data_IF_270752602922
#
_entry.id   IF_270752602922
#
_cell.length_a   1.000
_cell.length_b   1.000
_cell.length_c   1.000
_cell.angle_alpha   90.00
_cell.angle_beta   90.00
_cell.angle_gamma   90.00
#
_symmetry.space_group_name_H-M   'P 1'
#
loop_
_entity.id
_entity.type
_entity.pdbx_description
1 polymer ?
#
# COMPACT_ATOMS: atom_id res chain seq x y z
N UNK A 1 17.89 -67.70 44.14
CA UNK A 1 16.74 -67.61 44.28
C UNK A 1 16.58 -66.10 45.22
N UNK A 2 15.66 -64.95 45.00
CA UNK A 2 14.44 -64.68 44.84
C UNK A 2 14.48 -64.08 46.28
N UNK A 3 14.71 -62.58 46.08
CA UNK A 3 13.98 -61.52 47.00
C UNK A 3 12.63 -61.88 47.04
N UNK A 4 12.27 -61.49 48.23
CA UNK A 4 11.07 -59.75 48.60
C UNK A 4 10.06 -60.11 49.93
N UNK A 5 10.70 -58.91 50.47
CA UNK A 5 9.50 -58.90 51.53
C UNK A 5 8.10 -58.01 51.36
N UNK A 6 6.99 -58.46 52.28
CA UNK A 6 5.86 -57.82 51.68
C UNK A 6 5.62 -57.43 53.47
N UNK A 7 5.14 -55.88 53.45
CA UNK A 7 4.53 -55.65 54.45
C UNK A 7 3.35 -54.47 54.13
N UNK A 8 2.46 -55.13 53.94
CA UNK A 8 1.06 -53.98 54.54
C UNK A 8 0.66 -53.12 55.62
N UNK A 9 0.62 -51.82 55.77
CA UNK A 9 -0.84 -51.52 55.77
C UNK A 9 -0.89 -50.21 55.82
N UNK A 10 -1.69 -49.56 55.14
CA UNK A 10 -2.31 -48.05 55.45
C UNK A 10 -2.11 -47.04 56.17
N UNK A 11 -2.01 -45.89 55.57
CA UNK A 11 -2.23 -44.41 55.94
C UNK A 11 -2.96 -43.60 55.20
N UNK A 12 -4.13 -43.06 56.74
CA UNK A 12 -5.21 -42.08 55.06
C UNK A 12 -4.55 -40.58 54.82
N UNK A 13 -4.65 -40.28 53.69
CA UNK A 13 -4.47 -38.95 53.25
C UNK A 13 -5.40 -38.64 52.93
N UNK A 14 -5.52 -37.34 53.13
CA UNK A 14 -6.76 -35.81 52.96
C UNK A 14 -6.39 -35.51 51.17
N UNK A 15 -7.61 -35.84 50.61
CA UNK A 15 -7.73 -35.31 49.27
C UNK A 15 -7.87 -34.03 49.59
N UNK A 16 -6.22 -33.40 48.96
CA UNK A 16 -6.93 -31.60 48.56
C UNK A 16 -7.26 -31.44 47.40
N UNK A 17 -8.35 -30.88 46.48
CA UNK A 17 -8.45 -30.58 45.42
C UNK A 17 -7.95 -28.86 45.37
N UNK A 18 -6.57 -29.06 44.43
CA UNK A 18 -6.34 -27.88 44.04
C UNK A 18 -6.57 -27.56 42.39
N UNK A 19 -8.13 -26.95 42.28
CA UNK A 19 -8.18 -26.07 41.05
C UNK A 19 -7.34 -25.29 40.77
N UNK A 20 -6.08 -26.17 39.25
CA UNK A 20 -5.54 -25.40 38.30
C UNK A 20 -6.54 -24.30 38.01
N UNK A 21 -6.42 -23.18 38.10
CA UNK A 21 -6.54 -21.98 36.89
C UNK A 21 -5.40 -22.28 36.33
N UNK A 22 -5.80 -22.76 34.29
CA UNK A 22 -5.23 -22.28 33.82
C UNK A 22 -5.38 -20.89 32.95
N UNK A 23 -4.35 -20.15 33.67
CA UNK A 23 -4.84 -18.74 32.55
C UNK A 23 -3.90 -18.93 31.81
N UNK A 24 -4.50 -18.97 31.03
CA UNK A 24 -3.81 -18.85 29.27
C UNK A 24 -3.64 -17.07 29.58
N UNK A 25 -2.43 -16.99 30.17
CA UNK A 25 -1.55 -15.80 29.42
C UNK A 25 -1.14 -15.97 28.00
N UNK A 26 -2.38 -15.39 27.10
CA UNK A 26 -1.60 -14.82 25.74
C UNK A 26 0.19 -13.77 26.02
N UNK A 27 1.10 -14.57 25.80
CA UNK A 27 2.35 -14.28 25.58
C UNK A 27 2.33 -13.31 25.12
N UNK A 28 2.32 -12.06 25.39
CA UNK A 28 2.29 -10.65 24.71
C UNK A 28 4.03 -10.64 24.46
N UNK A 29 4.72 -11.46 23.18
CA UNK A 29 5.74 -11.29 23.13
C UNK A 29 5.90 -9.68 22.68
N UNK A 30 6.74 -8.72 22.96
CA UNK A 30 6.81 -8.11 22.20
C UNK A 30 7.89 -8.40 21.19
N UNK A 31 7.33 -8.37 19.78
CA UNK A 31 8.07 -8.70 18.39
C UNK A 31 9.76 -7.63 18.32
N UNK A 32 10.91 -8.48 18.78
CA UNK A 32 11.76 -7.27 18.38
C UNK A 32 11.60 -6.28 17.53
N UNK A 33 11.37 -5.20 17.53
CA UNK A 33 11.79 -4.61 15.80
C UNK A 33 10.67 -4.03 15.44
N UNK A 34 9.59 -4.04 15.69
CA UNK A 34 8.09 -3.43 15.42
C UNK A 34 7.69 -2.31 16.26
N UNK A 35 6.87 -1.40 15.33
CA UNK A 35 6.52 -0.35 16.67
C UNK A 35 5.28 -0.48 16.34
N UNK A 36 3.86 -1.77 16.59
CA UNK A 36 2.85 -1.96 16.71
C UNK A 36 2.47 -3.19 17.34
N UNK A 37 1.61 -3.86 17.74
CA UNK A 37 1.34 -4.78 18.33
C UNK A 37 1.32 -6.29 17.72
N UNK A 38 1.37 -7.60 17.72
CA UNK A 38 1.04 -8.74 17.40
C UNK A 38 -0.15 -8.76 16.19
N UNK A 39 -1.29 -7.85 16.77
CA UNK A 39 -2.37 -8.03 15.94
C UNK A 39 -2.16 -7.43 14.87
N UNK A 40 -1.36 -6.08 14.75
CA UNK A 40 -1.14 -5.12 13.82
C UNK A 40 -0.08 -5.52 12.82
N UNK A 41 0.49 -6.48 13.12
CA UNK A 41 1.81 -6.84 12.63
C UNK A 41 1.87 -7.95 11.41
N UNK A 42 1.91 -7.53 10.54
CA UNK A 42 2.39 -8.81 9.30
C UNK A 42 3.84 -8.96 9.02
N UNK A 43 4.55 -10.38 9.38
CA UNK A 43 5.43 -11.12 9.02
C UNK A 43 5.15 -12.15 8.11
N UNK A 44 5.81 -12.13 6.44
CA UNK A 44 5.41 -12.60 5.97
C UNK A 44 6.53 -13.18 4.93
N UNK A 45 6.86 -14.75 5.48
CA UNK A 45 8.08 -15.12 4.59
C UNK A 45 7.67 -15.82 3.52
N UNK A 46 7.58 -15.64 2.03
CA UNK A 46 7.34 -16.21 0.63
C UNK A 46 8.42 -17.68 0.38
N UNK A 47 7.75 -18.11 0.03
CA UNK A 47 8.28 -19.88 -0.03
C UNK A 47 9.46 -19.31 -1.16
N UNK A 48 9.72 -18.29 -1.72
CA UNK A 48 11.75 -18.33 -1.99
C UNK A 48 12.28 -17.43 -0.83
N UNK A 49 12.05 -17.44 -0.31
CA UNK A 49 12.87 -17.13 1.01
C UNK A 49 12.63 -15.67 1.43
N UNK A 50 12.07 -14.70 0.59
CA UNK A 50 11.69 -13.82 0.58
C UNK A 50 11.11 -12.99 1.76
N UNK A 51 11.21 -12.14 2.50
CA UNK A 51 10.19 -11.57 3.84
C UNK A 51 9.98 -10.52 3.43
N UNK A 52 8.01 -10.19 4.31
CA UNK A 52 8.13 -9.15 4.26
C UNK A 52 7.89 -8.70 5.62
N UNK A 53 7.89 -7.74 6.06
CA UNK A 53 7.76 -7.33 7.48
C UNK A 53 7.18 -5.99 7.58
N UNK A 54 5.89 -5.95 8.47
CA UNK A 54 5.36 -4.21 8.31
C UNK A 54 4.28 -4.50 9.32
N UNK A 55 4.14 -2.79 9.97
CA UNK A 55 2.55 -2.64 10.30
C UNK A 55 1.69 -2.15 9.30
N UNK A 56 0.56 -2.70 10.38
CA UNK A 56 -0.86 -1.61 9.36
C UNK A 56 -1.93 -1.05 10.36
N UNK A 57 -2.71 0.02 10.06
CA UNK A 57 -3.53 0.44 11.07
C UNK A 57 -4.79 0.34 10.48
N UNK A 58 -6.00 1.34 10.72
CA UNK A 58 -7.19 1.27 10.54
C UNK A 58 -6.99 3.26 11.07
N UNK A 59 -7.36 4.07 10.08
CA UNK A 59 -7.86 5.00 9.88
C UNK A 59 -9.32 5.28 9.16
N UNK A 60 -9.98 6.74 9.38
CA UNK A 60 -10.94 6.95 8.96
C UNK A 60 -11.12 7.15 7.84
N UNK A 61 -10.37 8.33 7.31
CA UNK A 61 -9.66 8.22 6.04
C UNK A 61 -9.11 7.84 5.02
N UNK A 62 -8.08 7.36 5.47
CA UNK A 62 -7.08 6.25 4.38
C UNK A 62 -7.96 4.55 4.10
N UNK A 63 -8.49 4.67 5.39
CA UNK A 63 -8.97 3.26 5.13
C UNK A 63 -7.54 2.48 5.91
N UNK A 64 -7.15 1.45 5.19
CA UNK A 64 -6.14 0.98 5.67
C UNK A 64 -4.54 1.46 5.49
N UNK A 65 -3.96 1.56 6.62
CA UNK A 65 -2.29 2.12 5.92
C UNK A 65 -1.20 0.91 6.46
N UNK A 66 -0.25 1.33 5.69
CA UNK A 66 0.71 0.41 6.45
C UNK A 66 2.17 1.42 6.54
N UNK A 67 2.81 1.24 7.63
CA UNK A 67 3.95 1.55 7.76
C UNK A 67 5.03 0.74 8.42
N UNK A 68 6.20 1.17 8.70
CA UNK A 68 7.51 0.33 9.26
C UNK A 68 7.41 -0.68 8.72
N UNK A 69 7.67 -0.61 6.96
CA UNK A 69 7.78 -1.92 5.73
C UNK A 69 8.98 -2.20 5.60
N UNK A 70 9.61 -3.41 5.16
CA UNK A 70 10.66 -4.19 5.87
C UNK A 70 10.74 -4.27 4.34
N UNK A 71 11.97 -4.98 3.84
CA UNK A 71 12.18 -6.16 2.96
C UNK A 71 13.94 -6.98 3.30
N UNK A 72 13.64 -8.33 3.41
CA UNK A 72 14.31 -9.15 3.50
C UNK A 72 14.72 -9.90 2.45
N UNK A 73 16.14 -9.63 1.42
CA UNK A 73 15.64 -10.82 0.83
C UNK A 73 16.31 -12.24 1.32
N UNK A 74 16.31 -13.41 0.15
CA UNK A 74 16.61 -14.89 1.06
C UNK A 74 17.91 -14.77 1.49
N UNK A 75 19.08 -14.42 1.47
CA UNK A 75 20.21 -14.34 2.18
C UNK A 75 20.92 -13.20 2.05
N UNK A 76 19.90 -12.23 2.10
CA UNK A 76 20.08 -10.91 2.53
C UNK A 76 19.83 -10.24 3.91
N UNK A 77 20.21 -9.32 4.25
CA UNK A 77 19.69 -8.03 5.36
C UNK A 77 18.90 -7.39 5.33
N UNK A 78 18.00 -7.36 6.69
CA UNK A 78 16.75 -6.78 6.49
C UNK A 78 17.26 -5.40 5.87
N UNK A 79 16.27 -4.75 5.12
CA UNK A 79 16.20 -3.13 4.81
C UNK A 79 14.56 -2.49 5.03
N UNK A 80 14.61 -1.23 5.81
CA UNK A 80 13.43 -0.64 5.84
C UNK A 80 13.60 0.20 4.03
N UNK A 81 12.34 -0.04 4.19
CA UNK A 81 11.24 0.33 2.30
C UNK A 81 10.82 1.49 2.47
N UNK A 82 9.50 1.48 3.23
CA UNK A 82 9.34 2.82 3.49
C UNK A 82 8.80 2.87 5.19
N UNK A 83 8.85 4.00 5.26
CA UNK A 83 8.05 4.48 6.64
C UNK A 83 6.81 4.70 7.23
N UNK A 84 5.74 4.81 5.35
CA UNK A 84 4.57 4.62 5.62
C UNK A 84 4.25 4.77 3.99
N UNK A 85 2.75 3.64 3.63
CA UNK A 85 2.04 3.95 2.39
C UNK A 85 0.95 3.95 2.76
N UNK A 86 -0.20 4.47 1.90
CA UNK A 86 -1.44 4.30 1.85
C UNK A 86 -2.09 5.51 0.51
N UNK A 87 -3.61 5.04 0.64
CA UNK A 87 -4.04 6.21 -0.15
C UNK A 87 -4.16 7.73 -0.01
N UNK A 88 -3.89 8.96 -0.31
CA UNK A 88 -4.23 10.00 0.11
C UNK A 88 -5.07 10.38 -0.72
N UNK A 89 -6.21 10.32 -1.86
CA UNK A 89 -7.04 10.31 -2.49
C UNK A 89 -7.53 9.82 -3.59
N UNK A 90 -9.05 9.98 -3.22
CA UNK A 90 -9.60 9.62 -4.24
C UNK A 90 -10.70 10.47 -5.38
N UNK A 91 -10.02 11.12 -6.37
CA UNK A 91 -10.15 12.41 -6.83
C UNK A 91 -11.64 12.00 -8.13
N UNK A 92 -12.90 11.64 -7.95
CA UNK A 92 -13.58 11.69 -8.84
C UNK A 92 -14.77 12.82 -9.57
N UNK A 93 -14.54 13.02 -10.72
CA UNK A 93 -14.93 14.20 -11.41
C UNK A 93 -15.79 13.70 -12.39
N UNK A 94 -17.42 14.20 -12.13
CA UNK A 94 -17.98 14.21 -13.49
C UNK A 94 -17.92 15.34 -14.56
N UNK A 95 -17.99 14.66 -15.61
CA UNK A 95 -17.47 15.62 -17.16
C UNK A 95 -18.73 16.19 -17.71
N UNK A 96 -20.17 16.08 -16.85
CA UNK A 96 -20.82 17.13 -17.16
C UNK A 96 -21.31 18.05 -15.74
N UNK A 97 -19.57 18.13 -15.17
CA UNK A 97 -19.75 18.82 -13.63
C UNK A 97 -20.75 19.29 -12.73
N UNK A 98 -21.85 18.17 -13.35
CA UNK A 98 -22.47 17.88 -11.63
C UNK A 98 -21.85 17.79 -10.13
N UNK A 99 -20.81 17.04 -10.26
CA UNK A 99 -20.57 16.65 -9.11
C UNK A 99 -18.36 16.02 -9.09
N UNK A 100 -17.89 16.78 -8.14
CA UNK A 100 -16.55 16.43 -8.10
C UNK A 100 -15.89 16.16 -6.54
N UNK A 101 -16.09 14.92 -6.62
CA UNK A 101 -16.03 13.97 -5.11
C UNK A 101 -14.52 13.69 -4.78
N UNK A 102 -14.41 14.29 -3.19
CA UNK A 102 -12.72 13.91 -2.53
C UNK A 102 -12.95 12.76 -1.70
N UNK A 103 -12.90 11.62 -1.72
CA UNK A 103 -13.61 10.35 -1.63
C UNK A 103 -12.73 10.08 -0.15
N UNK A 104 -11.58 10.37 -0.11
CA UNK A 104 -11.00 10.14 1.13
C UNK A 104 -11.06 10.98 2.01
N UNK A 105 -10.70 12.25 1.74
CA UNK A 105 -10.63 13.71 3.03
C UNK A 105 -12.33 13.88 2.75
N UNK A 106 -13.33 13.69 2.26
CA UNK A 106 -14.40 14.08 2.43
C UNK A 106 -15.69 13.58 3.76
N UNK A 107 -15.19 11.97 2.68
CA UNK A 107 -15.98 10.97 3.27
C UNK A 107 -15.15 9.82 4.07
N UNK A 108 -14.69 9.48 3.97
CA UNK A 108 -13.34 8.16 4.61
C UNK A 108 -13.38 7.19 3.49
N UNK A 109 -12.59 6.19 3.27
CA UNK A 109 -12.17 4.54 3.02
C UNK A 109 -12.10 4.16 4.39
N UNK A 110 -12.39 4.53 5.68
CA UNK A 110 -12.09 3.75 7.26
C UNK A 110 -13.89 3.78 7.77
N UNK A 111 -13.52 3.78 9.27
CA UNK A 111 -14.82 3.77 9.89
C UNK A 111 -16.01 2.88 9.52
N UNK A 112 -17.35 3.08 9.23
CA UNK A 112 -18.15 2.62 8.65
C UNK A 112 -18.22 2.29 7.25
N UNK A 113 -17.11 3.16 6.27
CA UNK A 113 -17.10 2.69 4.78
C UNK A 113 -16.40 1.68 4.69
N UNK A 114 -15.70 1.02 5.76
CA UNK A 114 -14.84 0.16 5.23
C UNK A 114 -15.58 -1.20 5.86
N UNK A 115 -15.61 -2.13 4.44
CA UNK A 115 -17.02 -4.05 4.46
C UNK A 115 -16.46 -4.54 5.88
N UNK A 116 -17.15 -5.11 6.19
CA UNK A 116 -17.04 -6.50 6.78
C UNK A 116 -16.71 -7.79 6.31
N UNK A 117 -15.18 -8.40 6.00
CA UNK A 117 -14.47 -9.51 4.94
C UNK A 117 -15.22 -10.34 5.43
N UNK A 118 -15.60 -11.19 4.40
CA UNK A 118 -15.89 -13.05 5.12
C UNK A 118 -14.61 -14.35 4.01
N UNK A 119 -14.78 -15.08 4.61
CA UNK A 119 -14.17 -16.35 3.75
C UNK A 119 -14.27 -16.91 2.30
N UNK A 120 -15.36 -15.45 1.36
CA UNK A 120 -15.59 -15.38 0.38
C UNK A 120 -15.14 -14.51 -0.24
N UNK A 121 -14.90 -13.26 0.61
CA UNK A 121 -13.99 -12.12 0.11
C UNK A 121 -12.48 -12.46 0.28
N UNK A 122 -11.91 -13.44 0.99
CA UNK A 122 -10.65 -13.82 1.69
C UNK A 122 -10.05 -15.42 1.11
N UNK A 123 -10.44 -15.90 -0.17
CA UNK A 123 -10.38 -17.09 -0.19
C UNK A 123 -8.99 -17.24 -0.12
N UNK A 124 -8.86 -18.80 0.65
CA UNK A 124 -7.29 -19.20 1.02
C UNK A 124 -6.62 -18.00 1.73
N UNK A 125 -6.56 -17.24 2.07
CA UNK A 125 -6.07 -15.77 2.51
C UNK A 125 -6.36 -16.51 4.39
N UNK A 126 -5.87 -14.79 4.99
CA UNK A 126 -6.43 -14.91 6.67
C UNK A 126 -7.24 -13.53 6.81
N UNK A 127 -8.08 -13.86 7.06
CA UNK A 127 -9.00 -12.05 7.95
C UNK A 127 -7.98 -11.68 8.91
N UNK A 128 -7.79 -10.54 8.74
CA UNK A 128 -7.21 -9.27 10.01
C UNK A 128 -8.15 -8.28 10.33
N UNK A 129 -8.34 -8.40 11.80
CA UNK A 129 -9.18 -7.90 12.58
C UNK A 129 -9.18 -6.59 12.97
N UNK A 130 -10.13 -5.40 13.22
CA UNK A 130 -9.80 -4.40 13.91
C UNK A 130 -11.41 -4.11 14.00
N UNK A 131 -11.18 -4.35 15.64
CA UNK A 131 -12.48 -3.29 16.28
C UNK A 131 -13.59 -4.40 16.21
N UNK A 132 -13.21 -5.47 16.19
CA UNK A 132 -14.27 -6.93 15.74
C UNK A 132 -15.30 -6.99 14.92
N UNK A 133 -14.35 -6.54 13.44
CA UNK A 133 -14.34 -6.72 12.00
C UNK A 133 -13.54 -7.12 10.97
N UNK A 134 -13.84 -8.01 10.57
CA UNK A 134 -12.44 -8.31 9.49
C UNK A 134 -12.53 -7.42 8.01
N UNK A 135 -11.31 -7.04 8.34
CA UNK A 135 -11.35 -5.14 7.15
C UNK A 135 -10.25 -5.63 6.09
N UNK A 136 -9.06 -6.79 6.65
CA UNK A 136 -8.08 -7.05 5.80
C UNK A 136 -7.78 -8.17 5.55
N UNK A 137 -8.28 -8.72 4.24
CA UNK A 137 -7.41 -9.76 3.98
C UNK A 137 -6.07 -9.79 3.27
N UNK A 138 -5.50 -11.18 3.61
CA UNK A 138 -4.39 -11.17 3.73
C UNK A 138 -3.88 -12.70 3.01
N UNK A 139 -3.19 -12.83 1.54
CA UNK A 139 -2.56 -14.21 1.42
C UNK A 139 -1.87 -14.18 0.28
N UNK A 140 -1.36 -14.87 0.46
CA UNK A 140 0.17 -16.16 -0.25
C UNK A 140 -0.37 -16.33 -1.76
N UNK A 141 0.38 -15.46 -2.78
CA UNK A 141 0.06 -16.31 -3.69
C UNK A 141 0.85 -16.61 -4.81
N UNK A 142 0.99 -17.78 -5.59
CA UNK A 142 1.82 -18.16 -6.95
C UNK A 142 1.79 -17.51 -7.99
N UNK A 143 3.11 -16.16 -8.21
CA UNK A 143 3.34 -15.13 -9.80
C UNK A 143 3.91 -15.92 -10.53
N UNK A 144 3.83 -16.79 -11.10
CA UNK A 144 4.20 -17.31 -12.29
C UNK A 144 5.80 -18.08 -11.76
N UNK A 145 6.56 -17.20 -12.45
CA UNK A 145 8.32 -17.58 -12.50
C UNK A 145 8.99 -16.61 -12.18
N UNK A 146 9.84 -16.71 -10.86
CA UNK A 146 10.43 -15.56 -10.30
C UNK A 146 12.03 -15.08 -11.32
N UNK A 147 12.34 -16.85 -12.02
CA UNK A 147 13.33 -16.22 -13.32
C UNK A 147 13.37 -17.47 -13.71
N UNK A 148 13.78 -17.63 -15.11
CA UNK A 148 13.70 -18.89 -16.29
C UNK A 148 14.88 -18.66 -16.84
N UNK A 149 15.59 -19.47 -16.73
CA UNK A 149 16.89 -20.03 -18.04
C UNK A 149 17.01 -21.25 -18.25
N UNK A 150 16.60 -21.54 -19.42
CA UNK A 150 16.48 -22.67 -20.41
C UNK A 150 15.77 -24.55 -19.16
N UNK A 151 16.54 -25.30 -18.57
CA UNK A 151 15.96 -25.98 -17.52
C UNK A 151 15.91 -25.17 -15.92
N UNK A 152 16.58 -24.29 -15.55
CA UNK A 152 17.29 -23.87 -14.53
C UNK A 152 15.69 -22.58 -14.32
N UNK A 153 14.71 -22.55 -13.27
CA UNK A 153 13.78 -22.09 -13.06
C UNK A 153 13.61 -21.59 -11.52
N UNK A 154 12.85 -20.75 -10.93
CA UNK A 154 12.15 -21.18 -9.92
C UNK A 154 10.96 -20.26 -9.77
N UNK A 155 9.53 -20.52 -9.34
CA UNK A 155 8.23 -19.99 -8.83
C UNK A 155 8.44 -18.63 -8.01
N UNK A 156 7.89 -17.38 -8.59
CA UNK A 156 7.70 -16.46 -7.48
C UNK A 156 6.25 -16.76 -6.88
N UNK A 157 6.84 -15.96 -5.90
CA UNK A 157 5.49 -15.74 -4.96
C UNK A 157 5.44 -14.02 -4.40
N UNK A 158 3.73 -14.00 -4.08
CA UNK A 158 3.32 -12.40 -3.91
C UNK A 158 2.93 -12.52 -2.30
N UNK A 159 3.05 -11.67 -1.91
CA UNK A 159 2.18 -11.21 -0.13
C UNK A 159 1.20 -10.08 -0.87
N UNK A 160 -0.23 -10.58 -1.16
CA UNK A 160 -1.08 -9.88 -1.24
C UNK A 160 -2.19 -9.51 -0.08
N UNK A 161 -2.53 -7.84 -0.28
CA UNK A 161 -2.97 -7.30 0.88
C UNK A 161 -4.37 -6.54 0.78
N UNK A 162 -5.47 -6.79 0.83
CA UNK A 162 -6.80 -5.76 -0.15
C UNK A 162 -7.54 -5.61 1.23
N UNK A 163 -8.31 -4.72 1.16
CA UNK A 163 -9.71 -4.30 1.76
C UNK A 163 -10.54 -4.02 0.82
N UNK A 164 -12.09 -3.81 1.30
CA UNK A 164 -12.93 -3.32 0.96
C UNK A 164 -13.59 -2.18 1.25
N UNK A 165 -13.93 -0.90 0.49
CA UNK A 165 -14.68 0.03 1.58
C UNK A 165 -15.85 0.67 0.28
N UNK A 166 -16.62 0.94 0.81
CA UNK A 166 -18.09 1.26 -0.01
C UNK A 166 -18.29 2.59 0.32
N UNK A 167 -18.52 3.38 -1.19
CA UNK A 167 -18.50 4.84 -0.31
C UNK A 167 -19.67 4.94 -1.76
N UNK A 168 -20.26 5.61 -1.13
CA UNK A 168 -21.67 6.04 -1.76
C UNK A 168 -22.26 4.93 -2.89
N UNK A 169 -22.38 4.57 -4.52
CA UNK A 169 -22.58 3.34 -4.70
C UNK A 169 -21.16 2.66 -5.48
N UNK A 170 -20.16 3.48 -5.06
CA UNK A 170 -18.86 2.67 -5.48
C UNK A 170 -18.18 1.56 -4.45
N UNK A 171 -17.53 0.63 -4.50
CA UNK A 171 -16.94 -0.45 -3.97
C UNK A 171 -14.91 -0.05 -4.39
N UNK A 172 -14.48 0.75 -3.49
CA UNK A 172 -13.11 0.82 -3.85
C UNK A 172 -12.28 -0.33 -2.97
N UNK A 173 -11.24 -1.34 -3.88
CA UNK A 173 -10.96 -2.15 -3.28
C UNK A 173 -9.09 -1.76 -3.45
N UNK A 174 -8.41 -1.09 -2.59
CA UNK A 174 -7.35 -0.86 -2.05
C UNK A 174 -6.44 -2.23 -2.06
N UNK A 175 -5.64 -2.41 -3.19
CA UNK A 175 -4.67 -3.92 -3.17
C UNK A 175 -3.42 -3.52 -3.42
N UNK A 176 -2.58 -3.68 -2.26
CA UNK A 176 -1.05 -4.00 -2.69
C UNK A 176 -0.30 -5.43 -2.34
N UNK A 177 0.27 -5.30 -3.47
CA UNK A 177 0.94 -6.93 -3.81
C UNK A 177 2.38 -6.61 -3.57
N UNK A 178 3.00 -7.73 -2.33
CA UNK A 178 4.67 -7.20 -2.71
C UNK A 178 5.64 -8.53 -2.74
N UNK A 179 6.18 -8.45 -3.66
CA UNK A 179 6.81 -9.66 -4.86
C UNK A 179 7.71 -10.13 -4.15
N UNK A 180 8.21 -11.27 -4.38
CA UNK A 180 9.39 -11.83 -3.84
C UNK A 180 11.03 -11.61 -4.38
N UNK A 181 10.59 -10.64 -5.23
CA UNK A 181 11.96 -9.88 -6.00
C UNK A 181 11.79 -8.47 -5.09
N UNK A 182 11.25 -7.89 -4.15
CA UNK A 182 11.07 -6.54 -3.75
C UNK A 182 10.39 -5.74 -4.47
N UNK A 183 9.53 -5.96 -5.16
CA UNK A 183 8.90 -4.92 -5.74
C UNK A 183 7.45 -4.83 -4.33
N UNK A 184 7.08 -3.63 -5.13
CA UNK A 184 6.00 -2.86 -3.75
C UNK A 184 4.88 -2.69 -5.57
N UNK A 185 3.83 -3.40 -5.42
CA UNK A 185 2.97 -2.91 -6.26
C UNK A 185 1.46 -1.74 -5.82
N UNK A 186 0.72 -1.02 -5.61
CA UNK A 186 -0.34 -0.78 -5.49
C UNK A 186 -0.94 -0.88 -6.37
N UNK A 187 -2.49 -1.05 -6.41
CA UNK A 187 -3.70 -1.25 -7.29
C UNK A 187 -4.90 -0.89 -6.76
N UNK A 188 -5.87 -0.54 -7.40
CA UNK A 188 -6.70 -0.10 -7.24
C UNK A 188 -8.46 -1.49 -8.16
N UNK A 189 -8.82 -1.88 -7.21
CA UNK A 189 -10.20 -2.65 -7.78
C UNK A 189 -11.04 -1.17 -7.37
N UNK A 190 -12.16 -1.26 -8.79
CA UNK A 190 -12.88 -0.20 -8.30
C UNK A 190 -14.56 -1.28 -9.17
N UNK A 191 -15.17 -1.27 -8.35
CA UNK A 191 -16.85 -1.91 -8.67
C UNK A 191 -17.89 -1.08 -8.09
N UNK A 192 -18.80 -2.31 -8.53
CA UNK A 192 -20.16 -1.06 -7.68
C UNK A 192 -21.12 -1.13 -8.75
N UNK A 193 -21.90 0.30 -8.53
CA UNK A 193 -22.79 0.60 -9.76
C UNK A 193 -22.78 1.73 -9.46
N UNK A 194 -23.01 2.22 -10.94
CA UNK A 194 -23.00 3.89 -11.28
C UNK A 194 -24.01 4.70 -10.47
N UNK A 195 -23.46 6.00 -10.01
CA UNK A 195 -23.97 6.75 -9.22
C UNK A 195 -24.77 7.81 -9.72
N UNK A 196 -24.61 8.40 -10.81
CA UNK A 196 -25.29 9.41 -11.41
C UNK A 196 -25.56 8.96 -12.81
N UNK A 197 -26.69 9.54 -13.34
CA UNK A 197 -27.57 9.82 -14.40
C UNK A 197 -27.90 11.21 -15.10
N UNK A 198 -28.00 10.80 -16.12
CA UNK A 198 -28.63 12.53 -16.78
C UNK A 198 -29.44 12.05 -18.15
N UNK A 199 -29.43 12.80 -18.99
CA UNK A 199 -30.37 12.92 -20.46
C UNK A 199 -29.23 13.42 -21.43
N UNK A 200 -28.45 13.67 -21.33
CA UNK A 200 -27.34 14.79 -22.22
C UNK A 200 -26.43 13.32 -22.88
N UNK A 201 -26.85 12.76 -23.75
CA UNK A 201 -26.04 12.02 -24.28
C UNK A 201 -24.32 12.57 -24.87
N UNK A 202 -24.06 13.79 -24.44
CA UNK A 202 -22.56 14.41 -24.40
C UNK A 202 -22.08 13.89 -23.94
N UNK A 203 -22.37 13.96 -22.30
CA UNK A 203 -21.64 13.53 -20.91
C UNK A 203 -21.75 12.23 -20.30
N UNK A 204 -22.17 11.04 -21.46
CA UNK A 204 -21.95 9.90 -21.65
C UNK A 204 -22.38 9.01 -22.09
N UNK A 205 -23.21 7.30 -21.32
CA UNK A 205 -23.70 6.50 -22.52
C UNK A 205 -25.12 6.31 -21.87
N UNK A 206 -25.62 5.52 -22.82
CA UNK A 206 -27.38 5.10 -22.61
C UNK A 206 -27.12 3.79 -22.06
N UNK A 207 -27.81 3.70 -21.06
CA UNK A 207 -27.67 2.50 -19.99
C UNK A 207 -29.18 2.05 -19.90
N UNK A 208 -29.97 2.04 -21.03
CA UNK A 208 -31.19 1.69 -20.91
C UNK A 208 -32.34 2.46 -20.74
N UNK A 209 -33.38 2.74 -20.99
CA UNK A 209 -34.96 3.66 -20.62
C UNK A 209 -34.65 4.99 -20.99
N UNK A 210 -33.50 5.48 -22.13
CA UNK A 210 -33.36 7.02 -22.33
C UNK A 210 -32.69 7.66 -20.93
N UNK A 211 -31.98 6.61 -19.81
CA UNK A 211 -31.04 7.07 -18.85
C UNK A 211 -29.46 7.18 -19.65
N UNK A 212 -28.57 7.96 -19.02
CA UNK A 212 -27.20 8.38 -19.63
C UNK A 212 -26.50 8.34 -18.22
N UNK A 213 -26.07 7.50 -18.53
CA UNK A 213 -24.98 7.21 -16.96
C UNK A 213 -23.45 7.81 -17.69
N UNK A 214 -24.06 9.20 -16.63
CA UNK A 214 -22.32 9.85 -16.68
C UNK A 214 -21.27 9.65 -16.52
N UNK A 215 -20.49 10.26 -17.67
CA UNK A 215 -18.49 9.95 -17.55
C UNK A 215 -18.29 10.61 -16.55
N UNK A 216 -17.32 10.05 -16.02
CA UNK A 216 -16.65 10.56 -14.84
C UNK A 216 -15.29 9.70 -14.71
N UNK A 217 -13.78 10.37 -14.47
CA UNK A 217 -12.82 9.56 -14.04
C UNK A 217 -12.97 9.53 -12.85
N UNK A 218 -11.73 8.37 -12.02
CA UNK A 218 -11.19 8.40 -10.94
C UNK A 218 -9.94 8.40 -10.84
N UNK A 219 -9.59 9.29 -9.89
CA UNK A 219 -8.07 9.82 -9.90
C UNK A 219 -7.53 8.96 -8.85
N UNK A 220 -6.89 7.87 -8.74
CA UNK A 220 -5.93 7.38 -7.57
C UNK A 220 -4.70 8.26 -7.26
N UNK A 221 -4.89 8.78 -5.81
CA UNK A 221 -3.29 9.23 -5.95
C UNK A 221 -2.99 8.82 -4.04
N UNK A 222 -1.16 7.84 -4.56
CA UNK A 222 -0.66 7.27 -3.11
C UNK A 222 -0.10 7.71 -2.90
N UNK A 223 0.30 7.71 -1.81
CA UNK A 223 1.32 8.83 -0.58
C UNK A 223 2.15 7.34 -0.10
N UNK A 224 3.27 7.39 -0.66
CA UNK A 224 4.69 6.82 -0.43
C UNK A 224 5.65 7.64 0.21
N UNK A 225 5.70 7.02 1.59
CA UNK A 225 6.58 7.60 2.71
C UNK A 225 7.95 7.15 2.83
N UNK A 226 9.34 7.40 1.80
CA UNK A 226 10.21 6.22 1.94
C UNK A 226 11.22 6.94 2.85
N UNK A 227 11.78 5.44 3.41
CA UNK A 227 12.61 5.98 4.57
C UNK A 227 13.73 4.86 3.83
N UNK A 228 14.87 4.75 2.84
CA UNK A 228 15.58 3.66 2.91
C UNK A 228 16.32 3.74 3.74
N UNK A 229 16.92 2.30 4.23
CA UNK A 229 18.08 2.64 4.99
C UNK A 229 18.09 2.59 6.46
N UNK A 230 18.68 3.62 7.01
CA UNK A 230 18.82 4.48 8.80
C UNK A 230 18.69 5.43 8.77
N UNK A 231 18.72 6.67 7.59
CA UNK A 231 18.47 7.81 8.20
C UNK A 231 17.74 8.62 7.17
N UNK A 232 16.28 8.54 7.45
CA UNK A 232 15.17 9.26 7.15
C UNK A 232 15.15 10.39 6.24
N UNK A 233 16.57 11.27 6.22
CA UNK A 233 16.96 12.62 6.07
C UNK A 233 17.37 12.84 4.92
N UNK A 234 18.26 11.76 4.41
CA UNK A 234 19.02 11.60 3.00
C UNK A 234 18.92 10.82 1.70
N UNK A 235 17.42 10.49 1.77
CA UNK A 235 16.86 10.18 0.63
C UNK A 235 16.96 10.92 -0.38
N UNK A 236 17.24 10.32 -1.60
CA UNK A 236 17.25 11.58 -2.67
C UNK A 236 16.27 11.11 -4.10
N UNK A 237 15.42 11.45 -4.40
CA UNK A 237 14.76 11.65 -5.73
C UNK A 237 15.36 11.95 -6.94
N UNK A 238 15.44 11.17 -8.25
CA UNK A 238 16.15 11.52 -9.04
C UNK A 238 15.39 11.02 -10.53
N UNK A 239 15.09 11.68 -11.56
CA UNK A 239 14.06 11.49 -12.89
C UNK A 239 15.00 11.05 -13.85
N UNK A 240 14.85 9.87 -14.02
CA UNK A 240 15.23 9.40 -15.51
C UNK A 240 14.10 9.65 -16.70
N UNK A 241 15.28 9.32 -18.41
CA UNK A 241 14.39 9.78 -18.83
C UNK A 241 15.00 9.01 -19.90
N UNK A 242 14.63 8.22 -20.82
CA UNK A 242 15.22 7.52 -22.13
C UNK A 242 14.57 7.77 -23.57
N UNK A 243 15.53 9.06 -23.97
CA UNK A 243 14.74 9.91 -25.07
C UNK A 243 15.21 9.09 -26.07
N UNK A 244 15.02 9.46 -27.53
CA UNK A 244 15.79 9.40 -28.49
C UNK A 244 17.08 10.91 -28.38
N UNK A 245 18.10 9.94 -28.93
CA UNK A 245 19.64 10.48 -29.33
C UNK A 245 19.53 10.79 -31.20
N UNK A 246 19.51 11.03 -31.79
CA UNK A 246 19.55 11.14 -33.49
C UNK A 246 18.13 9.94 -33.80
N UNK A 247 18.29 9.19 -34.91
CA UNK A 247 17.09 8.68 -35.49
C UNK A 247 17.14 6.86 -35.51
N UNK A 248 18.44 6.57 -34.87
CA UNK A 248 18.22 5.21 -34.44
C UNK A 248 18.53 4.70 -32.97
N UNK A 249 19.50 5.57 -32.46
CA UNK A 249 19.92 5.57 -30.69
C UNK A 249 19.26 6.55 -29.90
N UNK A 250 19.18 6.37 -28.33
CA UNK A 250 18.49 6.61 -27.66
C UNK A 250 19.37 6.43 -26.59
N UNK A 251 19.54 7.12 -25.45
CA UNK A 251 20.09 7.48 -24.45
C UNK A 251 19.69 8.50 -23.27
N UNK A 252 19.94 7.81 -22.14
CA UNK A 252 19.45 7.80 -20.54
C UNK A 252 19.47 9.48 -20.33
N UNK A 253 18.72 10.10 -19.67
CA UNK A 253 19.64 11.53 -19.02
C UNK A 253 18.58 10.74 -17.49
N UNK A 254 19.77 11.04 -16.69
CA UNK A 254 19.42 11.32 -14.92
C UNK A 254 19.81 12.40 -14.84
N UNK A 255 18.62 13.37 -13.65
CA UNK A 255 18.73 14.24 -12.79
C UNK A 255 18.16 14.28 -11.97
N UNK A 256 18.80 15.15 -10.67
CA UNK A 256 18.56 15.27 -9.10
C UNK A 256 17.26 15.97 -9.08
N UNK A 257 16.21 15.62 -8.21
CA UNK A 257 15.40 16.90 -7.76
C UNK A 257 15.49 17.43 -6.74
N UNK A 258 16.28 18.45 -6.89
CA UNK A 258 17.06 19.62 -5.99
C UNK A 258 15.68 20.26 -5.24
N UNK A 259 14.55 20.37 -5.30
CA UNK A 259 13.29 20.59 -5.03
C UNK A 259 12.33 20.22 -4.84
N UNK A 260 11.19 20.58 -3.74
CA UNK A 260 9.72 19.73 -4.04
C UNK A 260 9.18 20.53 -5.51
N UNK A 261 9.20 19.30 -6.56
CA UNK A 261 8.47 19.31 -7.47
C UNK A 261 6.72 18.30 -8.19
N UNK A 262 5.94 19.03 -9.01
CA UNK A 262 5.18 18.22 -9.57
C UNK A 262 5.84 17.76 -10.99
N UNK A 263 5.90 16.87 -11.11
CA UNK A 263 5.66 15.98 -13.08
C UNK A 263 5.30 15.71 -13.35
N UNK A 264 5.08 15.47 -14.81
CA UNK A 264 4.04 14.81 -15.79
C UNK A 264 4.99 13.66 -16.19
N UNK A 265 3.74 12.75 -15.76
CA UNK A 265 4.46 11.42 -17.06
C UNK A 265 4.72 11.81 -18.29
N UNK A 266 5.91 11.26 -18.85
CA UNK A 266 6.28 11.37 -20.37
C UNK A 266 6.65 10.10 -21.07
N UNK A 267 5.47 8.97 -21.50
CA UNK A 267 5.71 7.46 -21.93
C UNK A 267 6.34 7.36 -23.09
N UNK A 268 6.48 8.93 -23.98
CA UNK A 268 7.24 8.94 -25.34
C UNK A 268 9.03 9.56 -24.69
N UNK A 269 8.91 9.43 -23.69
CA UNK A 269 10.68 9.24 -22.97
C UNK A 269 10.50 8.64 -22.02
N UNK A 270 10.02 7.23 -21.72
CA UNK A 270 9.85 6.24 -20.45
C UNK A 270 9.86 7.26 -19.44
N UNK A 271 9.56 8.47 -19.02
CA UNK A 271 9.98 8.93 -17.71
C UNK A 271 9.37 8.02 -16.65
N UNK A 272 10.12 7.76 -15.91
CA UNK A 272 10.28 7.13 -14.43
C UNK A 272 10.94 7.82 -12.95
N UNK A 273 11.08 7.33 -12.35
CA UNK A 273 11.83 8.03 -10.94
C UNK A 273 12.47 7.44 -10.37
N UNK A 274 13.76 7.40 -9.55
CA UNK A 274 14.36 6.46 -8.64
C UNK A 274 14.50 7.53 -7.03
N UNK A 275 14.12 6.66 -6.32
CA UNK A 275 13.99 7.33 -4.63
C UNK A 275 15.73 6.17 -4.24
N UNK A 276 16.71 6.76 -4.20
CA UNK A 276 18.24 6.07 -3.15
C UNK A 276 18.73 6.89 -2.10
N UNK A 277 19.38 5.79 -1.51
CA UNK A 277 19.32 6.39 0.02
C UNK A 277 20.70 7.45 -0.54
N UNK A 278 20.84 8.31 0.41
CA UNK A 278 22.07 8.87 0.08
C UNK A 278 23.75 8.36 0.45
N UNK A 279 23.91 7.51 1.75
CA UNK A 279 24.82 7.10 2.49
C UNK A 279 25.09 5.65 1.97
N UNK A 280 24.33 4.34 2.29
CA UNK A 280 24.75 3.26 2.05
C UNK A 280 24.45 2.70 0.28
N UNK A 281 25.59 2.18 0.23
CA UNK A 281 25.51 1.35 -1.21
C UNK A 281 25.46 -0.18 -0.87
N UNK A 282 25.34 -0.51 -2.28
CA UNK A 282 24.99 -2.27 -2.64
C UNK A 282 27.04 -2.60 -2.49
N UNK A 283 27.06 -3.68 -2.60
CA UNK A 283 28.48 -4.67 -2.93
C UNK A 283 29.27 -3.79 -4.25
N UNK A 284 28.37 -3.61 -5.00
CA UNK A 284 29.14 -3.02 -6.53
C UNK A 284 29.47 -1.35 -6.37
N UNK A 285 28.80 -0.92 -5.37
CA UNK A 285 29.27 0.83 -5.06
C UNK A 285 27.66 1.49 -5.62
N UNK A 286 26.78 0.91 -6.22
CA UNK A 286 25.36 1.50 -6.08
C UNK A 286 24.79 2.60 -5.09
N UNK A 287 24.14 3.05 -4.80
CA UNK A 287 22.98 3.99 -3.62
C UNK A 287 22.13 2.49 -3.75
N UNK A 288 21.72 2.39 -2.89
CA UNK A 288 20.22 1.16 -2.41
C UNK A 288 19.31 2.44 -3.08
N UNK A 289 18.51 1.74 -3.58
CA UNK A 289 17.01 2.58 -4.48
C UNK A 289 15.84 1.56 -4.51
N UNK A 290 14.83 2.61 -4.54
CA UNK A 290 13.48 1.85 -5.52
C UNK A 290 13.03 2.49 -6.88
N UNK A 291 13.22 2.38 -7.99
CA UNK A 291 12.67 2.42 -9.23
C UNK A 291 11.10 2.58 -9.10
N UNK A 292 10.54 3.80 -9.32
CA UNK A 292 9.56 4.00 -9.36
C UNK A 292 8.85 4.02 -11.27
N UNK A 293 7.87 2.95 -11.17
CA UNK A 293 7.91 3.22 -12.71
C UNK A 293 6.40 2.94 -12.85
N UNK A 294 6.08 4.17 -13.62
CA UNK A 294 4.19 4.46 -13.77
C UNK A 294 3.55 3.49 -14.64
N UNK A 295 3.03 3.38 -14.37
CA UNK A 295 1.87 2.00 -14.91
C UNK A 295 0.96 2.82 -15.69
N UNK A 296 -0.20 2.42 -16.48
CA UNK A 296 -1.47 2.46 -17.11
C UNK A 296 -1.83 4.05 -17.36
N UNK A 297 -0.59 4.69 -17.95
CA UNK A 297 -0.39 6.48 -18.06
C UNK A 297 -1.52 6.69 -19.02
N UNK A 298 -2.21 6.16 -19.63
CA UNK A 298 -3.20 6.16 -20.97
C UNK A 298 -4.08 7.26 -20.44
N UNK A 299 -4.44 7.15 -19.35
CA UNK A 299 -6.01 7.90 -19.04
C UNK A 299 -5.38 8.82 -17.72
N UNK A 300 -5.10 10.27 -18.39
CA UNK A 300 -4.79 11.04 -17.77
C UNK A 300 -5.92 12.53 -17.33
N UNK A 301 -6.60 12.65 -16.58
CA UNK A 301 -7.04 13.49 -15.89
C UNK A 301 -6.90 15.10 -15.77
N UNK A 302 -6.68 16.16 -16.50
CA UNK A 302 -6.80 17.64 -15.58
C UNK A 302 -7.59 18.23 -16.09
N UNK A 303 -7.74 18.29 -14.28
CA UNK A 303 -9.09 19.41 -14.62
C UNK A 303 -8.99 20.96 -14.48
N UNK A 304 -10.01 21.80 -13.97
CA UNK A 304 -9.98 23.54 -14.05
C UNK A 304 -8.31 24.15 -13.59
N UNK A 305 -8.72 25.35 -13.57
CA UNK A 305 -7.57 25.62 -12.68
C UNK A 305 -7.44 25.93 -11.00
N UNK A 306 -9.03 25.34 -10.67
CA UNK A 306 -9.43 25.35 -9.66
C UNK A 306 -9.08 24.27 -9.25
N UNK A 307 -8.63 22.84 -9.74
CA UNK A 307 -7.94 21.81 -9.39
C UNK A 307 -6.00 21.57 -9.76
N UNK A 308 -5.21 22.71 -9.69
CA UNK A 308 -4.16 22.25 -9.86
C UNK A 308 -2.93 21.15 -9.51
N UNK A 309 -3.78 20.66 -8.55
CA UNK A 309 -3.21 19.19 -8.10
C UNK A 309 -2.96 18.07 -8.94
N UNK A 310 -4.25 18.18 -9.90
CA UNK A 310 -4.43 17.35 -11.41
C UNK A 310 -3.35 17.69 -12.46
N UNK A 311 -2.57 18.48 -12.27
CA UNK A 311 -1.92 18.94 -13.47
C UNK A 311 -0.52 17.97 -14.05
N UNK A 312 -0.26 17.09 -12.50
CA UNK A 312 1.23 16.41 -12.32
C UNK A 312 0.32 15.12 -11.95
N UNK A 313 1.43 13.97 -12.51
CA UNK A 313 1.08 12.60 -11.88
C UNK A 313 2.19 11.93 -10.93
N UNK A 314 3.17 12.68 -10.58
CA UNK A 314 4.37 12.81 -9.86
C UNK A 314 4.10 13.69 -8.68
N UNK A 315 4.68 13.44 -7.95
CA UNK A 315 4.80 14.74 -6.42
C UNK A 315 6.10 14.28 -5.79
N UNK A 316 7.03 15.02 -5.49
CA UNK A 316 8.10 14.77 -4.64
C UNK A 316 8.01 16.31 -3.27
N UNK A 317 7.49 15.33 -2.45
CA UNK A 317 8.15 16.84 -1.28
C UNK A 317 8.54 16.14 -0.23
N UNK A 318 8.94 17.76 0.80
CA UNK A 318 9.87 17.69 2.31
C UNK A 318 8.73 16.96 2.88
N UNK A 319 8.83 15.80 3.72
CA UNK A 319 8.17 15.34 4.83
C UNK A 319 7.69 16.25 5.80
N UNK A 320 5.79 16.73 5.56
CA UNK A 320 5.50 17.13 6.47
C UNK A 320 4.05 16.66 7.26
N UNK A 321 4.53 16.34 8.78
CA UNK A 321 3.35 15.58 8.91
C UNK A 321 1.76 15.73 8.88
N UNK A 322 1.74 16.65 8.64
CA UNK A 322 0.46 17.13 8.33
C UNK A 322 -0.35 17.61 6.99
N UNK A 323 0.37 17.50 5.32
CA UNK A 323 0.50 17.22 4.02
C UNK A 323 0.41 15.61 4.32
N UNK A 324 -1.34 15.04 3.85
CA UNK A 324 -1.35 13.68 3.88
C UNK A 324 -2.42 13.55 2.69
N UNK A 325 -3.11 14.37 2.33
CA UNK A 325 -4.17 14.21 1.26
C UNK A 325 -3.84 14.68 0.03
N UNK A 326 -4.45 14.47 -1.46
CA UNK A 326 -3.67 15.17 -2.51
C UNK A 326 -4.31 16.29 -2.80
N UNK A 327 -5.35 16.29 -2.40
CA UNK A 327 -6.47 17.55 -2.11
C UNK A 327 -7.65 17.60 -1.12
N UNK A 328 -8.17 18.88 -0.58
CA UNK A 328 -8.56 19.09 0.30
C UNK A 328 -8.21 18.58 1.47
N UNK A 329 -7.14 18.31 1.65
CA UNK A 329 -6.12 18.31 3.04
C UNK A 329 -6.80 19.23 3.75
N UNK A 330 -6.52 19.03 5.20
CA UNK A 330 -7.37 19.86 6.50
C UNK A 330 -6.03 20.72 6.56
N UNK A 331 -5.79 22.42 6.39
CA UNK A 331 -5.78 23.45 6.45
C UNK A 331 -5.15 23.65 7.83
N UNK A 332 -5.98 22.78 8.83
CA UNK A 332 -5.82 23.45 10.70
C UNK A 332 -4.35 23.11 10.98
N UNK A 333 -3.58 23.61 11.74
CA UNK A 333 -2.53 23.59 12.13
C UNK A 333 -0.93 24.51 10.60
N UNK A 334 -2.27 25.38 9.71
CA UNK A 334 -1.23 25.93 8.86
C UNK A 334 -0.59 25.59 7.33
N UNK A 335 -1.53 24.17 7.51
CA UNK A 335 -0.56 23.52 6.57
C UNK A 335 -1.62 23.33 5.05
N UNK A 336 -0.85 23.26 3.82
CA UNK A 336 -1.51 23.71 2.68
C UNK A 336 -2.96 22.99 1.73
N UNK A 337 -3.64 22.84 1.10
CA UNK A 337 -4.67 22.66 0.28
C UNK A 337 -4.54 21.25 -0.02
N UNK A 338 -3.59 21.40 -0.64
CA UNK A 338 -3.37 20.15 -1.88
C UNK A 338 -2.04 20.46 -2.46
N UNK A 339 -1.84 19.56 -3.33
CA UNK A 339 -0.05 18.59 -3.64
C UNK A 339 0.37 20.05 -4.36
N UNK A 340 -0.19 20.90 -4.71
CA UNK A 340 0.31 21.72 -6.07
C UNK A 340 0.84 23.17 -4.79
N UNK A 341 0.34 22.97 -3.28
CA UNK A 341 0.44 23.74 -2.61
C UNK A 341 2.10 23.03 -1.94
N UNK A 342 1.54 21.73 -1.96
CA UNK A 342 3.08 21.27 -1.37
C UNK A 342 4.44 21.37 -2.10
N UNK A 343 4.04 21.01 -3.18
CA UNK A 343 5.41 20.47 -4.13
C UNK A 343 5.43 22.60 -4.46
N UNK A 344 6.15 23.36 -3.62
CA UNK A 344 5.70 24.58 -4.12
C UNK A 344 7.54 25.02 -4.44
N UNK A 345 8.28 24.58 -4.58
CA UNK A 345 9.67 24.96 -5.10
C UNK A 345 10.82 25.39 -4.01
#
# INVERSE_FOLDING_TARGET
>A
MKNINWHGSLNVALLLMATFLLFNGASTWAQAGANCSAAYFIDETLPSGARWQMCWEHRNREGIVFYDVYYTSPDGTQRKVLAQAGLAQVHVPYDDNSSRYHDVSDYGLGGSYLDDLDGSDCVDGVLLRHNGKDVLCQSVQKNGYLYKYRNAHQSSYVLTLFSVSHVGEYNYIPQWVFTDDGAIEPSMGATGRLQRFGDDARYGWEMGNGRIGIAHTHNYYWRLDFDLGEDANDDVVEEFEFGPAGAVTRTISQSTLEVEAGRQVAPELMRSWRVRDGSITNADGHPISYHLEPFEVGHRFIGPATEPWTVNNFYVTKYNSCEKYASHNPTLDGCAGDLSTFANG
#
